data_IF_816468934227
#
_entry.id   IF_816468934227
#
_cell.length_a   1.000
_cell.length_b   1.000
_cell.length_c   1.000
_cell.angle_alpha   90.00
_cell.angle_beta   90.00
_cell.angle_gamma   90.00
#
_symmetry.space_group_name_H-M   'P 1'
#
loop_
_entity.id
_entity.type
_entity.pdbx_description
1 polymer ?
#
# COMPACT_ATOMS: atom_id res chain seq x y z
N UNK A 1 -21.51 4.67 16.57
CA UNK A 1 -20.52 5.02 15.84
C UNK A 1 -19.90 3.34 14.87
N UNK A 2 -19.96 2.17 15.34
CA UNK A 2 -20.16 0.89 15.08
C UNK A 2 -21.22 1.03 13.97
N UNK A 3 -22.11 1.55 13.91
CA UNK A 3 -23.15 1.59 12.65
C UNK A 3 -22.61 1.96 11.42
N UNK A 4 -22.11 3.20 11.98
CA UNK A 4 -21.61 4.32 10.43
C UNK A 4 -20.29 3.35 10.10
N UNK A 5 -19.40 2.89 10.83
CA UNK A 5 -18.23 1.57 10.11
C UNK A 5 -18.97 0.64 9.47
N UNK A 6 -19.90 -0.13 9.92
CA UNK A 6 -20.32 -1.08 8.79
C UNK A 6 -21.30 -0.50 7.78
N UNK A 7 -21.66 0.64 7.62
CA UNK A 7 -21.94 0.79 6.84
C UNK A 7 -21.57 1.18 5.66
N UNK A 8 -19.85 2.53 6.04
CA UNK A 8 -18.93 2.37 4.91
C UNK A 8 -18.38 1.41 4.55
N UNK A 9 -17.73 0.31 5.58
CA UNK A 9 -17.76 -1.44 5.01
C UNK A 9 -18.89 -1.67 3.92
N UNK A 10 -19.96 -2.16 3.97
CA UNK A 10 -20.58 -2.05 2.85
C UNK A 10 -20.52 -1.69 2.22
N UNK A 11 -21.05 0.18 1.77
CA UNK A 11 -20.44 1.29 0.41
C UNK A 11 -19.00 0.61 -0.18
N UNK A 12 -18.16 0.82 0.89
CA UNK A 12 -17.05 0.27 -0.18
C UNK A 12 -16.69 -1.02 -0.44
N UNK A 13 -17.42 -2.12 -0.08
CA UNK A 13 -17.53 -3.68 -0.48
C UNK A 13 -18.80 -3.43 -2.02
N UNK A 14 -19.44 -2.93 -2.15
CA UNK A 14 -20.31 -2.27 -3.04
C UNK A 14 -19.99 -1.93 -4.43
N UNK A 15 -19.04 -0.47 -4.24
CA UNK A 15 -18.58 -0.21 -5.10
C UNK A 15 -17.41 -1.04 -5.48
N UNK A 16 -16.41 -1.75 -4.82
CA UNK A 16 -15.56 -2.57 -5.29
C UNK A 16 -16.08 -3.17 -5.91
N UNK A 17 -17.22 -4.28 -5.76
CA UNK A 17 -17.47 -5.24 -6.69
C UNK A 17 -18.23 -4.21 -7.96
N UNK A 18 -18.71 -2.93 -8.13
CA UNK A 18 -18.99 -2.58 -9.39
C UNK A 18 -17.97 -2.31 -9.92
N UNK A 19 -16.79 -1.84 -9.20
CA UNK A 19 -15.03 -1.34 -10.26
C UNK A 19 -14.95 -2.83 -10.49
N UNK A 20 -14.72 -3.89 -9.59
CA UNK A 20 -14.20 -4.89 -10.16
C UNK A 20 -14.52 -5.75 -11.33
N UNK A 21 -16.17 -5.84 -11.52
CA UNK A 21 -16.36 -5.93 -12.60
C UNK A 21 -16.44 -4.84 -14.20
N UNK A 22 -16.00 -3.80 -13.94
CA UNK A 22 -16.06 -3.29 -14.77
C UNK A 22 -14.58 -3.12 -15.19
N UNK A 23 -13.48 -3.32 -14.56
CA UNK A 23 -12.41 -4.08 -14.76
C UNK A 23 -12.12 -4.88 -15.58
N UNK A 24 -12.78 -6.08 -15.26
CA UNK A 24 -12.88 -7.58 -16.00
C UNK A 24 -13.92 -7.61 -17.04
N UNK A 25 -14.66 -6.46 -17.26
CA UNK A 25 -15.47 -6.30 -18.66
C UNK A 25 -14.37 -5.69 -19.64
N UNK A 26 -13.55 -4.65 -19.53
CA UNK A 26 -12.73 -3.71 -19.90
C UNK A 26 -11.56 -4.67 -20.37
N UNK A 27 -11.06 -5.16 -19.25
CA UNK A 27 -9.59 -5.83 -19.31
C UNK A 27 -9.25 -7.33 -19.84
N UNK A 28 -10.27 -7.92 -19.60
CA UNK A 28 -10.74 -9.35 -19.65
C UNK A 28 -9.77 -10.05 -18.92
N UNK A 29 -10.44 -11.55 -17.96
CA UNK A 29 -9.47 -12.14 -17.27
C UNK A 29 -7.71 -12.00 -17.36
N UNK A 30 -7.21 -12.12 -18.41
CA UNK A 30 -5.76 -11.53 -18.50
C UNK A 30 -5.57 -10.09 -17.86
N UNK A 31 -5.84 -9.12 -18.44
CA UNK A 31 -5.58 -8.14 -17.41
C UNK A 31 -5.87 -7.81 -16.47
N UNK A 32 -7.04 -8.75 -15.62
CA UNK A 32 -6.86 -8.76 -14.09
C UNK A 32 -5.91 -9.71 -13.17
N UNK A 33 -5.31 -10.69 -14.47
CA UNK A 33 -4.25 -11.32 -14.25
C UNK A 33 -3.32 -10.68 -13.87
N UNK A 34 -2.85 -9.13 -14.77
CA UNK A 34 -1.80 -8.95 -14.39
C UNK A 34 -1.57 -7.45 -13.56
N UNK A 35 -3.50 -7.24 -13.06
CA UNK A 35 -3.02 -6.33 -12.04
C UNK A 35 -2.75 -6.97 -10.41
N UNK A 36 -2.90 -7.83 -10.66
CA UNK A 36 -3.33 -9.10 -9.43
C UNK A 36 -1.56 -9.48 -9.24
N UNK A 37 -1.14 -9.79 -10.13
CA UNK A 37 0.62 -10.34 -9.90
C UNK A 37 1.48 -8.90 -9.68
N UNK A 38 0.97 -8.04 -10.48
CA UNK A 38 1.66 -6.48 -10.07
C UNK A 38 1.52 -5.74 -8.42
N UNK A 39 -0.04 -6.00 -8.39
CA UNK A 39 0.23 -5.89 -7.00
C UNK A 39 0.53 -6.80 -5.80
N UNK A 40 0.32 -8.24 -5.98
CA UNK A 40 1.12 -9.07 -5.58
C UNK A 40 2.80 -9.17 -4.94
N UNK A 41 3.49 -8.90 -6.09
CA UNK A 41 5.22 -8.41 -6.25
C UNK A 41 5.38 -6.98 -5.68
N UNK A 42 4.19 -5.86 -5.82
CA UNK A 42 4.61 -5.08 -4.45
C UNK A 42 4.31 -4.86 -3.50
N UNK A 43 3.29 -5.58 -2.97
CA UNK A 43 3.18 -5.90 -1.64
C UNK A 43 4.11 -6.59 -0.98
N UNK A 44 4.51 -8.02 -1.36
CA UNK A 44 5.97 -8.40 -1.38
C UNK A 44 6.88 -7.60 -0.69
N UNK A 45 7.48 -6.64 -1.81
CA UNK A 45 8.66 -5.38 -1.88
C UNK A 45 7.95 -4.50 -0.23
N UNK A 46 6.81 -4.07 -0.69
CA UNK A 46 6.43 -3.46 0.52
C UNK A 46 6.65 -3.57 1.71
N UNK A 47 6.11 -4.81 2.30
CA UNK A 47 6.14 -6.03 3.56
C UNK A 47 7.61 -5.90 3.78
N UNK A 48 8.28 -6.24 3.00
CA UNK A 48 9.77 -6.76 3.57
C UNK A 48 10.06 -5.58 3.56
N UNK A 49 10.00 -4.14 2.97
CA UNK A 49 10.94 -2.89 3.47
C UNK A 49 10.46 -1.99 4.18
N UNK A 50 8.96 -2.42 4.71
CA UNK A 50 8.11 -1.73 5.74
C UNK A 50 8.44 -1.30 6.91
N UNK A 51 9.63 -2.33 7.97
CA UNK A 51 10.02 -2.74 8.76
C UNK A 51 8.89 -2.96 9.87
N UNK A 52 7.48 -2.91 9.79
CA UNK A 52 6.77 -3.55 10.45
C UNK A 52 5.67 -2.04 11.30
N UNK A 53 6.66 -0.80 10.83
CA UNK A 53 6.30 0.18 11.30
C UNK A 53 4.79 0.60 10.99
N UNK A 54 3.73 0.32 10.04
CA UNK A 54 2.55 0.83 10.28
C UNK A 54 1.96 -0.39 11.70
N UNK A 55 2.43 -1.18 11.85
CA UNK A 55 1.67 -1.93 12.84
C UNK A 55 2.92 -1.64 14.36
N UNK A 56 3.60 -1.64 14.85
CA UNK A 56 4.22 -0.79 15.56
C UNK A 56 3.88 0.71 15.99
N UNK A 57 4.08 1.43 15.26
CA UNK A 57 3.38 2.85 15.09
C UNK A 57 1.95 3.06 15.75
N UNK A 58 1.57 2.16 15.27
CA UNK A 58 -0.03 2.39 15.81
C UNK A 58 0.04 2.08 17.29
N UNK A 59 0.47 1.21 17.71
CA UNK A 59 0.26 0.58 19.10
C UNK A 59 1.09 1.76 20.11
N UNK A 60 2.33 2.29 19.66
CA UNK A 60 3.32 3.58 20.74
C UNK A 60 2.14 4.52 20.39
N UNK A 61 1.61 5.10 19.28
CA UNK A 61 0.97 6.55 19.31
C UNK A 61 -0.50 5.90 19.90
N UNK A 62 -1.31 4.92 20.18
CA UNK A 62 -1.95 5.21 20.58
C UNK A 62 -1.81 5.11 21.62
N UNK A 63 -1.25 4.62 22.84
CA UNK A 63 -0.54 4.63 24.30
C UNK A 63 0.02 5.61 24.64
N UNK A 64 0.85 6.48 23.84
CA UNK A 64 0.96 7.66 24.54
C UNK A 64 -0.23 8.46 23.80
N UNK A 65 -1.24 8.48 23.14
CA UNK A 65 -2.41 9.44 22.93
C UNK A 65 -3.31 9.05 24.11
N UNK A 66 -3.48 7.89 24.88
CA UNK A 66 -4.33 7.68 26.05
C UNK A 66 -3.38 7.95 26.71
N UNK A 67 -1.94 8.13 27.09
CA UNK A 67 -1.44 8.94 28.23
C UNK A 67 -1.72 10.41 28.28
N UNK A 68 -2.32 11.00 27.48
CA UNK A 68 -2.62 12.45 27.22
C UNK A 68 -1.11 13.39 26.66
N UNK A 69 0.26 12.33 26.49
CA UNK A 69 1.43 13.26 26.64
C UNK A 69 1.98 13.66 24.94
N UNK A 70 1.06 14.56 24.76
CA UNK A 70 0.87 15.52 23.33
C UNK A 70 2.59 16.04 22.92
N UNK A 71 3.37 16.34 24.18
CA UNK A 71 5.01 16.45 23.54
C UNK A 71 5.60 14.80 22.82
N UNK A 72 5.50 13.62 23.79
CA UNK A 72 5.91 13.06 23.45
C UNK A 72 5.01 12.45 21.86
N UNK A 73 3.60 12.24 22.32
CA UNK A 73 2.87 11.72 20.69
C UNK A 73 3.16 12.71 19.67
N UNK A 74 3.70 13.75 19.42
CA UNK A 74 4.33 14.86 18.50
C UNK A 74 6.09 14.16 18.00
N UNK A 75 6.46 13.71 18.93
CA UNK A 75 7.51 13.47 18.63
C UNK A 75 7.50 12.23 18.00
N UNK A 76 6.71 11.36 18.50
CA UNK A 76 6.79 9.47 17.64
C UNK A 76 6.10 10.19 16.59
N UNK A 77 5.15 10.86 16.07
CA UNK A 77 4.44 10.86 14.81
C UNK A 77 6.11 11.42 13.99
N UNK A 78 6.48 12.26 14.38
CA UNK A 78 7.62 13.14 13.50
C UNK A 78 8.70 11.77 13.32
N UNK A 79 9.01 10.60 14.56
CA UNK A 79 9.62 9.59 13.97
C UNK A 79 9.08 8.71 12.99
N UNK A 80 7.56 8.52 13.33
CA UNK A 80 6.86 7.58 12.28
C UNK A 80 6.93 7.99 10.85
N UNK A 81 6.85 9.37 10.85
CA UNK A 81 7.47 9.89 9.30
C UNK A 81 8.61 9.63 8.56
N UNK A 82 9.51 10.11 9.48
CA UNK A 82 10.92 9.92 9.12
C UNK A 82 11.40 8.27 8.71
N UNK A 83 10.69 7.41 9.21
CA UNK A 83 11.11 5.94 9.16
C UNK A 83 10.22 5.67 7.97
N UNK A 84 9.13 6.01 7.68
CA UNK A 84 8.36 5.60 6.05
C UNK A 84 8.85 6.22 5.30
N UNK A 85 9.43 7.62 5.35
CA UNK A 85 10.64 7.75 4.25
C UNK A 85 11.63 7.27 4.02
N UNK A 86 12.44 7.27 5.24
CA UNK A 86 13.75 5.57 4.91
C UNK A 86 12.94 4.46 4.28
N UNK A 87 12.11 3.93 4.60
CA UNK A 87 11.26 2.63 4.14
C UNK A 87 10.74 3.26 2.84
N UNK A 88 10.16 3.93 2.16
CA UNK A 88 9.85 4.33 1.00
C UNK A 88 10.77 4.42 -0.01
N UNK A 89 12.16 4.94 0.22
CA UNK A 89 12.98 5.24 -0.50
C UNK A 89 13.94 3.80 -0.50
N UNK A 90 14.22 3.38 0.16
CA UNK A 90 14.58 1.56 0.62
C UNK A 90 13.59 1.05 -0.27
N UNK A 91 12.09 0.65 -0.14
CA UNK A 91 11.12 -0.10 -0.87
C UNK A 91 11.48 0.18 -2.38
N UNK A 92 11.72 1.71 -2.81
CA UNK A 92 11.64 1.85 -4.15
C UNK A 92 13.31 1.30 -4.56
N UNK A 93 14.49 2.24 -4.32
CA UNK A 93 15.59 1.14 -4.86
C UNK A 93 15.72 -0.38 -4.81
N UNK A 94 14.72 -1.04 -3.65
CA UNK A 94 14.40 -2.57 -4.18
C UNK A 94 14.21 -3.08 -4.85
N UNK A 95 13.05 -2.07 -4.91
CA UNK A 95 12.02 -2.52 -6.74
C UNK A 95 12.69 -2.67 -7.30
N UNK A 96 13.62 -1.41 -7.70
CA UNK A 96 14.29 -1.21 -9.20
C UNK A 96 14.98 -2.49 -9.24
N UNK A 97 16.19 -2.68 -8.06
CA UNK A 97 16.55 -3.36 -7.97
C UNK A 97 16.46 -5.37 -8.20
N UNK A 98 15.84 -5.22 -7.68
CA UNK A 98 14.54 -6.53 -7.84
C UNK A 98 13.69 -6.80 -9.32
N UNK A 99 13.80 -5.53 -9.84
CA UNK A 99 12.64 -5.44 -11.17
C UNK A 99 12.79 -6.65 -12.13
N UNK A 100 14.45 -7.18 -12.96
CA UNK A 100 14.80 -8.17 -13.48
C UNK A 100 14.37 -9.46 -13.02
N UNK A 101 14.44 -9.82 -11.67
CA UNK A 101 14.44 -11.06 -10.95
C UNK A 101 12.54 -11.20 -11.01
N UNK A 102 12.06 -10.09 -10.47
CA UNK A 102 10.75 -10.25 -10.37
C UNK A 102 9.68 -10.32 -12.06
N UNK A 103 10.75 -10.09 -12.96
CA UNK A 103 10.12 -10.24 -14.39
C UNK A 103 10.43 -11.61 -14.67
N UNK A 104 11.58 -12.19 -14.47
CA UNK A 104 11.60 -13.96 -15.04
C UNK A 104 11.16 -14.49 -14.44
N UNK A 105 10.68 -14.09 -12.55
CA UNK A 105 9.84 -15.08 -12.00
C UNK A 105 8.70 -15.05 -12.00
N UNK A 106 7.87 -14.18 -12.07
CA UNK A 106 6.66 -13.78 -12.48
C UNK A 106 5.93 -14.12 -13.95
N UNK A 107 6.57 -13.93 -14.52
CA UNK A 107 6.00 -13.74 -15.84
C UNK A 107 6.54 -14.62 -17.14
N UNK A 108 8.11 -15.82 -16.68
CA UNK A 108 8.92 -16.37 -17.22
C UNK A 108 8.92 -15.96 -18.99
N UNK A 109 9.55 -14.49 -19.16
CA UNK A 109 9.42 -14.23 -20.40
C UNK A 109 10.12 -12.70 -20.03
N UNK A 110 11.13 -12.49 -20.81
CA UNK A 110 12.02 -11.20 -20.89
C UNK A 110 10.75 -10.15 -21.19
N UNK A 111 10.50 -9.03 -21.02
CA UNK A 111 9.64 -8.17 -21.89
C UNK A 111 8.88 -7.00 -20.38
N UNK A 112 8.88 -7.49 -19.10
CA UNK A 112 8.07 -6.72 -17.89
C UNK A 112 9.06 -6.15 -16.89
N UNK A 113 10.53 -6.12 -17.30
CA UNK A 113 11.27 -5.52 -15.94
C UNK A 113 11.09 -3.53 -16.40
N UNK A 114 10.99 -3.11 -17.28
CA UNK A 114 10.41 -1.75 -17.13
C UNK A 114 9.17 -1.23 -16.70
N UNK A 115 8.19 -2.44 -16.62
CA UNK A 115 6.82 -2.32 -15.71
C UNK A 115 6.96 -2.14 -14.39
N UNK A 116 8.27 -3.11 -13.91
CA UNK A 116 8.73 -3.27 -12.64
C UNK A 116 9.11 -1.87 -12.16
N UNK A 117 10.23 -1.69 -12.57
CA UNK A 117 10.39 0.19 -12.68
C UNK A 117 9.47 0.73 -12.64
N UNK A 118 8.65 0.96 -13.57
CA UNK A 118 7.74 2.03 -13.24
C UNK A 118 6.56 1.91 -11.88
N UNK A 119 6.16 0.12 -11.43
CA UNK A 119 6.23 0.54 -10.59
C UNK A 119 6.69 0.90 -8.95
N UNK A 120 7.80 1.10 -9.06
CA UNK A 120 8.53 0.91 -8.17
C UNK A 120 7.82 2.83 -7.38
N UNK A 121 7.56 3.89 -7.89
CA UNK A 121 6.72 4.85 -7.13
C UNK A 121 5.63 4.08 -6.38
N UNK A 122 5.17 3.52 -7.05
CA UNK A 122 3.79 2.88 -6.39
C UNK A 122 4.21 1.99 -5.18
N UNK A 123 5.62 1.53 -5.07
CA UNK A 123 5.79 0.61 -3.23
C UNK A 123 6.24 2.09 -2.66
N UNK A 124 7.03 2.91 -2.81
CA UNK A 124 7.02 4.29 -2.16
C UNK A 124 5.77 4.96 -1.32
N UNK A 125 4.83 5.63 -2.49
CA UNK A 125 4.08 5.86 -2.21
C UNK A 125 3.00 5.07 -1.26
N UNK A 126 2.97 4.22 -1.27
CA UNK A 126 1.82 3.20 -0.63
C UNK A 126 2.79 3.35 0.97
N UNK A 127 4.06 2.94 0.98
CA UNK A 127 4.65 3.14 2.52
C UNK A 127 4.65 4.34 3.46
N UNK A 128 4.52 5.31 2.20
CA UNK A 128 4.03 7.05 2.80
C UNK A 128 3.05 6.89 3.33
N UNK A 129 1.90 6.52 2.82
CA UNK A 129 0.67 6.55 2.70
C UNK A 129 0.71 5.22 3.71
N UNK A 130 1.26 4.39 4.07
CA UNK A 130 0.86 3.58 5.32
C UNK A 130 1.68 3.90 7.07
N UNK A 131 2.52 5.22 6.70
CA UNK A 131 2.69 6.23 7.71
C UNK A 131 1.86 6.83 8.45
N UNK A 132 1.25 7.46 7.46
CA UNK A 132 0.05 8.48 7.73
C UNK A 132 -0.90 7.89 7.89
N UNK A 133 -1.70 6.65 7.88
CA UNK A 133 -2.40 5.41 7.91
C UNK A 133 -2.29 5.22 8.91
N UNK A 134 -1.00 5.33 9.74
CA UNK A 134 -0.85 4.44 10.91
C UNK A 134 -1.07 5.68 12.09
N UNK A 135 -0.73 6.82 11.76
CA UNK A 135 -0.63 7.81 12.57
C UNK A 135 -2.17 8.19 12.98
N UNK A 136 -3.00 7.74 11.94
CA UNK A 136 -4.72 8.26 11.69
C UNK A 136 -5.20 7.18 12.93
N UNK A 137 -4.57 5.94 12.07
CA UNK A 137 -5.06 4.79 13.78
C UNK A 137 -4.50 5.01 15.06
N UNK A 138 -3.68 5.11 15.48
CA UNK A 138 -3.07 5.41 16.64
C UNK A 138 -3.85 6.30 17.42
N UNK A 139 -3.79 7.55 16.93
CA UNK A 139 -5.08 8.83 17.47
C UNK A 139 -6.36 8.97 17.41
N UNK A 140 -6.89 7.23 16.94
CA UNK A 140 -7.65 6.55 16.77
C UNK A 140 -9.17 7.46 15.90
N UNK A 141 -8.65 8.73 14.51
CA UNK A 141 -9.26 8.80 14.49
C UNK A 141 -10.36 8.42 13.21
N UNK A 142 -10.74 7.34 13.64
CA UNK A 142 -11.88 6.52 13.15
C UNK A 142 -12.73 7.05 11.78
N UNK A 143 -13.24 8.20 12.09
CA UNK A 143 -13.93 9.02 11.18
C UNK A 143 -13.37 9.42 9.54
N UNK A 144 -12.05 9.53 9.88
CA UNK A 144 -11.05 10.41 8.89
C UNK A 144 -10.65 8.74 7.88
N UNK A 145 -10.37 7.98 8.43
CA UNK A 145 -9.90 6.78 8.08
C UNK A 145 -10.85 6.23 6.99
N UNK A 146 -12.63 6.31 8.02
CA UNK A 146 -13.39 5.90 6.76
C UNK A 146 -13.77 6.36 5.92
N UNK A 147 -13.43 8.04 6.24
CA UNK A 147 -13.53 8.84 4.47
C UNK A 147 -12.30 8.82 3.82
N UNK A 148 -11.21 8.55 4.24
CA UNK A 148 -10.28 8.15 3.29
C UNK A 148 -10.47 6.62 2.49
N UNK A 149 -11.05 6.09 3.34
CA UNK A 149 -11.51 4.65 2.04
C UNK A 149 -12.61 5.18 1.55
N UNK A 150 -13.31 5.84 1.74
CA UNK A 150 -14.82 5.54 0.67
C UNK A 150 -13.81 6.67 -0.59
N UNK A 151 -13.65 7.86 -0.50
CA UNK A 151 -13.00 8.63 -1.61
C UNK A 151 -11.69 7.77 -2.05
N UNK A 152 -11.11 7.07 -1.49
CA UNK A 152 -10.19 6.30 -2.10
C UNK A 152 -10.90 4.83 -3.31
N UNK A 153 -12.08 4.26 -2.87
CA UNK A 153 -12.74 3.34 -3.47
C UNK A 153 -13.32 4.11 -4.60
N UNK A 154 -14.18 5.48 -4.45
CA UNK A 154 -15.18 6.39 -5.17
C UNK A 154 -13.53 6.93 -6.20
N UNK A 155 -12.13 6.85 -5.77
CA UNK A 155 -11.00 7.52 -7.03
C UNK A 155 -10.73 6.49 -7.65
N UNK A 156 -10.79 4.95 -7.21
CA UNK A 156 -10.33 3.94 -8.00
C UNK A 156 -11.57 3.71 -8.97
N UNK A 157 -12.90 3.65 -8.62
CA UNK A 157 -13.87 3.43 -10.01
C UNK A 157 -13.54 4.62 -10.89
N UNK A 158 -13.90 6.33 -10.24
CA UNK A 158 -13.82 7.13 -11.17
C UNK A 158 -12.73 7.07 -12.11
N UNK A 159 -11.20 6.82 -11.78
CA UNK A 159 -10.11 7.06 -12.26
C UNK A 159 -9.54 5.82 -13.15
N UNK A 160 -9.59 4.98 -12.66
CA UNK A 160 -9.12 3.75 -13.45
C UNK A 160 -10.28 2.73 -14.21
N UNK A 161 -11.94 3.18 -14.31
CA UNK A 161 -12.57 2.83 -15.21
C UNK A 161 -12.27 3.41 -16.29
N UNK A 162 -11.86 4.71 -16.63
CA UNK A 162 -11.73 5.54 -18.23
C UNK A 162 -10.46 5.26 -18.59
N UNK A 163 -9.83 5.32 -17.37
CA UNK A 163 -8.26 5.19 -17.83
C UNK A 163 -8.15 3.48 -18.76
N UNK A 164 -9.09 2.37 -18.38
CA UNK A 164 -9.01 1.31 -19.12
C UNK A 164 -9.63 1.07 -20.15
N UNK A 165 -10.80 2.24 -20.41
CA UNK A 165 -11.76 2.23 -21.40
C UNK A 165 -10.95 2.81 -22.32
N UNK A 166 -9.86 3.82 -22.36
CA UNK A 166 -9.12 4.43 -23.39
C UNK A 166 -7.96 3.58 -23.61
N UNK A 167 -7.49 3.38 -22.87
CA UNK A 167 -5.77 3.13 -22.97
C UNK A 167 -5.34 1.27 -22.92
N UNK A 168 -6.73 0.62 -22.55
CA UNK A 168 -6.78 -1.03 -22.35
C UNK A 168 -5.35 -1.47 -21.34
N UNK A 169 -4.90 -2.22 -21.60
CA UNK A 169 -3.45 -2.96 -20.36
C UNK A 169 -2.44 -1.98 -20.26
N UNK A 170 -2.30 -1.13 -21.32
CA UNK A 170 -1.14 -0.12 -21.15
C UNK A 170 -1.56 0.82 -19.83
N UNK A 171 -2.43 1.23 -19.33
CA UNK A 171 -3.16 1.98 -18.28
C UNK A 171 -2.91 1.14 -16.90
N UNK A 172 -2.55 -0.41 -17.27
CA UNK A 172 -2.69 -1.17 -15.96
C UNK A 172 -1.33 -0.23 -15.23
N UNK A 173 -0.04 -0.12 -15.24
CA UNK A 173 0.72 0.32 -14.46
C UNK A 173 0.35 1.94 -14.13
N UNK A 174 0.08 2.84 -14.97
CA UNK A 174 -0.32 3.85 -14.62
C UNK A 174 -1.23 4.00 -13.60
N UNK A 175 -2.22 3.31 -13.41
CA UNK A 175 -3.53 3.24 -12.87
C UNK A 175 -3.02 2.62 -11.67
N UNK A 176 -2.11 2.11 -11.48
CA UNK A 176 -1.80 1.55 -10.50
C UNK A 176 -0.85 2.49 -8.99
N UNK A 177 -0.04 2.85 -10.12
CA UNK A 177 0.44 4.15 -9.19
C UNK A 177 -0.42 5.46 -9.35
N UNK A 178 -1.19 5.87 -9.94
CA UNK A 178 -1.73 6.90 -9.84
C UNK A 178 -3.00 6.80 -8.21
N UNK A 179 -3.07 5.64 -8.49
CA UNK A 179 -4.26 5.08 -7.31
C UNK A 179 -3.16 5.45 -6.27
N UNK A 180 -1.92 4.52 -6.09
CA UNK A 180 -1.00 5.27 -4.52
C UNK A 180 -0.96 6.11 -4.48
N UNK A 181 -0.60 6.90 -5.39
CA UNK A 181 -0.84 8.62 -5.61
C UNK A 181 -2.03 9.55 -4.80
N UNK A 182 -2.98 9.19 -5.36
CA UNK A 182 -4.14 9.66 -5.21
C UNK A 182 -4.37 8.78 -3.37
N UNK A 183 -4.50 7.52 -2.81
CA UNK A 183 -3.87 7.15 -1.36
C UNK A 183 -3.58 8.04 -0.38
N UNK A 184 -2.09 8.09 -1.25
CA UNK A 184 -1.21 9.15 -0.54
C UNK A 184 -1.84 10.83 -0.20
N UNK A 185 -2.13 10.91 -1.35
CA UNK A 185 -2.53 12.76 -1.29
C UNK A 185 -3.87 12.59 -0.03
N UNK A 186 -5.02 11.40 0.06
CA UNK A 186 -5.89 11.69 0.58
C UNK A 186 -5.64 11.58 1.87
N UNK A 187 -4.73 10.93 2.26
CA UNK A 187 -4.02 10.60 3.48
C UNK A 187 -3.51 11.71 4.18
N UNK A 188 -2.32 12.46 3.58
CA UNK A 188 -1.75 13.34 4.02
C UNK A 188 -2.56 14.53 3.89
N UNK A 189 -3.68 14.75 3.46
CA UNK A 189 -4.60 16.22 3.53
C UNK A 189 -5.06 16.15 4.79
N UNK A 190 -5.61 15.11 5.60
CA UNK A 190 -6.44 14.71 6.61
C UNK A 190 -5.46 14.48 7.78
N UNK A 191 -3.95 14.22 7.71
CA UNK A 191 -3.05 13.71 8.79
C UNK A 191 -2.59 15.24 9.02
N UNK A 192 -2.11 15.77 8.02
CA UNK A 192 -1.46 17.26 8.41
C UNK A 192 -2.28 18.35 8.50
N UNK A 193 -3.53 18.27 8.57
CA UNK A 193 -4.70 19.12 9.20
C UNK A 193 -4.63 18.67 10.45
N UNK A 194 -4.19 17.93 11.13
CA UNK A 194 -4.45 17.57 12.58
C UNK A 194 -3.55 17.44 12.96
N UNK A 195 -2.19 17.08 12.27
CA UNK A 195 -0.81 17.47 12.59
C UNK A 195 0.05 17.89 11.96
N UNK A 196 0.80 19.08 12.04
CA UNK A 196 1.81 19.47 10.95
C UNK A 196 2.86 18.58 10.57
N UNK A 197 3.14 18.90 9.18
CA UNK A 197 4.43 17.85 8.81
C UNK A 197 5.73 18.30 9.77
N UNK A 198 6.21 17.41 10.23
CA UNK A 198 7.22 17.22 10.99
C UNK A 198 8.27 16.09 10.62
N UNK A 199 8.69 16.20 9.57
CA UNK A 199 10.23 15.20 9.02
C UNK A 199 11.72 15.50 9.96
N UNK A 200 12.43 15.02 10.05
CA UNK A 200 13.54 14.63 10.79
C UNK A 200 14.57 13.73 10.76
N UNK A 201 15.75 13.54 9.44
CA UNK A 201 16.61 12.61 9.70
C UNK A 201 17.60 12.74 10.39
N UNK A 202 17.41 13.70 11.61
CA UNK A 202 18.38 13.47 12.58
C UNK A 202 18.72 12.59 13.43
N UNK A 203 19.78 11.74 13.44
CA UNK A 203 19.99 10.85 14.24
C UNK A 203 19.17 10.26 15.63
N UNK A 204 19.65 11.50 16.26
CA UNK A 204 18.89 10.97 17.46
C UNK A 204 17.10 11.22 17.81
N UNK A 205 16.60 11.59 16.52
CA UNK A 205 14.99 11.33 16.53
C UNK A 205 14.83 10.00 15.61
N UNK A 206 15.93 9.31 15.01
CA UNK A 206 15.97 7.54 14.21
C UNK A 206 16.31 6.97 15.02
N UNK A 207 17.48 7.29 16.18
CA UNK A 207 17.46 6.12 17.21
C UNK A 207 16.31 5.81 18.85
N UNK A 208 15.38 7.10 18.12
CA UNK A 208 14.02 6.46 18.81
C UNK A 208 13.23 5.58 18.14
N UNK A 209 13.29 5.55 17.43
CA UNK A 209 12.16 4.62 16.38
C UNK A 209 12.56 3.36 16.75
N UNK A 210 14.14 2.84 16.92
CA UNK A 210 14.63 1.54 16.57
C UNK A 210 14.07 0.79 17.47
N UNK A 211 12.94 1.09 18.97
CA UNK A 211 12.54 0.34 19.35
C UNK A 211 11.51 0.01 18.31
N UNK A 212 10.58 0.25 17.80
CA UNK A 212 9.41 0.41 16.95
C UNK A 212 10.19 -0.48 16.04
N UNK A 213 11.35 -0.62 15.27
CA UNK A 213 11.45 -1.23 14.62
C UNK A 213 11.88 -2.88 14.58
N UNK A 214 12.47 -2.93 15.92
CA UNK A 214 12.68 -4.31 17.07
C UNK A 214 11.38 -5.22 16.81
N UNK A 215 9.83 -3.92 17.46
CA UNK A 215 8.97 -4.32 17.76
C UNK A 215 8.32 -4.98 16.36
N UNK A 216 8.14 -4.34 15.35
CA UNK A 216 8.20 -4.20 13.63
C UNK A 216 8.47 -5.90 13.27
N UNK A 217 9.69 -6.01 13.34
CA UNK A 217 10.41 -7.11 12.99
C UNK A 217 9.51 -8.57 12.69
N UNK A 218 8.95 -9.04 13.81
CA UNK A 218 8.14 -10.26 13.42
C UNK A 218 6.78 -9.95 12.97
N UNK A 219 6.27 -8.79 12.59
CA UNK A 219 5.30 -8.45 11.51
C UNK A 219 6.00 -8.24 10.29
N UNK A 220 7.24 -8.03 9.92
CA UNK A 220 7.62 -8.44 8.95
C UNK A 220 7.82 -9.58 8.17
N UNK A 221 8.22 -10.48 8.94
CA UNK A 221 8.63 -12.04 8.69
C UNK A 221 6.78 -12.29 8.61
N UNK A 222 5.73 -12.38 9.16
CA UNK A 222 4.42 -12.29 8.93
C UNK A 222 4.57 -12.07 7.72
N UNK A 223 4.38 -10.75 7.70
CA UNK A 223 3.86 -10.05 6.36
C UNK A 223 4.55 -10.58 4.55
N UNK A 224 6.05 -11.43 5.27
CA UNK A 224 6.76 -11.45 4.05
C UNK A 224 6.08 -13.30 3.54
N UNK A 225 5.91 -13.47 4.68
CA UNK A 225 5.36 -15.03 4.25
C UNK A 225 4.18 -14.98 4.00
N UNK A 226 3.11 -14.26 4.27
CA UNK A 226 1.66 -13.85 3.71
C UNK A 226 2.03 -13.78 2.20
N UNK A 227 2.63 -12.41 1.73
CA UNK A 227 2.61 -11.82 0.60
C UNK A 227 3.30 -12.54 -0.54
N UNK A 228 4.58 -13.32 0.47
CA UNK A 228 5.42 -14.14 -0.25
C UNK A 228 4.59 -14.91 -1.03
N UNK A 229 3.84 -15.94 -0.24
CA UNK A 229 2.85 -17.26 -0.49
C UNK A 229 1.85 -16.83 -1.69
N UNK A 230 1.27 -15.51 -1.40
CA UNK A 230 0.36 -15.24 -2.36
C UNK A 230 0.86 -14.84 -3.92
N UNK A 231 2.19 -14.50 -3.89
CA UNK A 231 3.42 -13.99 -5.24
C UNK A 231 3.37 -15.03 -5.41
N UNK A 232 3.98 -16.38 -4.97
CA UNK A 232 4.41 -17.95 -5.27
C UNK A 232 3.21 -18.32 -5.84
N UNK A 233 2.06 -18.74 -5.04
CA UNK A 233 0.71 -19.29 -6.00
C UNK A 233 0.52 -18.72 -7.22
N UNK A 234 0.53 -16.80 -7.33
CA UNK A 234 0.01 -16.28 -8.90
C UNK A 234 0.93 -16.57 -9.54
N UNK A 235 2.02 -16.70 -9.59
CA UNK A 235 3.75 -16.75 -10.54
C UNK A 235 3.28 -18.67 -10.89
N UNK A 236 2.88 -19.18 -9.81
CA UNK A 236 2.57 -20.29 -10.13
C UNK A 236 1.78 -20.59 -11.42
N UNK A 237 1.07 -20.11 -10.98
CA UNK A 237 -0.25 -20.48 -11.44
C UNK A 237 -0.47 -19.99 -13.15
N UNK A 238 0.43 -18.78 -13.35
CA UNK A 238 0.58 -18.14 -14.47
C UNK A 238 1.33 -18.87 -15.46
N UNK A 239 2.55 -19.73 -14.81
CA UNK A 239 3.26 -20.15 -15.33
C UNK A 239 3.34 -21.44 -16.00
N UNK A 240 2.17 -22.38 -15.40
CA UNK A 240 1.64 -23.46 -15.51
C UNK A 240 0.17 -23.70 -15.81
N UNK A 241 -0.44 -22.50 -16.32
CA UNK A 241 -1.68 -22.65 -16.37
C UNK A 241 -1.61 -21.15 -17.99
N UNK A 242 -2.15 -20.37 -17.24
CA UNK A 242 -2.44 -19.14 -17.80
C UNK A 242 -2.74 -17.57 -17.23
N UNK A 243 -2.45 -16.80 -17.32
CA UNK A 243 -2.45 -15.36 -16.78
C UNK A 243 -4.16 -14.99 -16.34
N UNK A 244 -4.69 -15.93 -17.25
CA UNK A 244 -5.91 -15.91 -16.85
C UNK A 244 -6.50 -16.53 -15.97
N UNK A 245 -5.95 -17.79 -15.45
CA UNK A 245 -6.29 -18.42 -14.26
C UNK A 245 -6.01 -17.92 -12.97
N UNK A 246 -5.10 -16.65 -12.89
CA UNK A 246 -4.67 -16.02 -12.04
C UNK A 246 -5.83 -15.25 -11.96
N UNK A 247 -6.95 -14.62 -12.38
CA UNK A 247 -7.77 -14.07 -12.50
C UNK A 247 -9.02 -14.50 -11.96
N UNK A 248 -8.82 -15.55 -11.68
CA UNK A 248 -10.32 -16.31 -10.93
C UNK A 248 -9.79 -17.00 -9.74
N UNK A 249 -8.56 -16.86 -9.40
CA UNK A 249 -8.04 -17.12 -8.09
C UNK A 249 -7.81 -15.55 -7.01
N UNK A 250 -8.49 -14.37 -7.57
CA UNK A 250 -8.82 -13.40 -6.75
C UNK A 250 -10.64 -13.66 -6.30
#
# INVERSE_FOLDING_TARGET
YISLFGGVQVLNVLIGIVRNKCVAMLLGPQGVGLISLFNSSTRLIGDATNFGIPMSAVRNLAEDYDKGDEEKLTTDIAVVRSWSLLTALLGLFICIALSPLLSRYTFSWDGHTLHFVLLSPCVALTALAGGELAILKGVRKLGALAAISVYNVLAALLLTVPLYYLFGDTAIVPSLVLMALVQLLLTIVVSYRLYPPHVSLRKSLLDKGWGMIRLGTAFVLAGILGSGAELIIRSYLNNVADISTVSFYN
#
